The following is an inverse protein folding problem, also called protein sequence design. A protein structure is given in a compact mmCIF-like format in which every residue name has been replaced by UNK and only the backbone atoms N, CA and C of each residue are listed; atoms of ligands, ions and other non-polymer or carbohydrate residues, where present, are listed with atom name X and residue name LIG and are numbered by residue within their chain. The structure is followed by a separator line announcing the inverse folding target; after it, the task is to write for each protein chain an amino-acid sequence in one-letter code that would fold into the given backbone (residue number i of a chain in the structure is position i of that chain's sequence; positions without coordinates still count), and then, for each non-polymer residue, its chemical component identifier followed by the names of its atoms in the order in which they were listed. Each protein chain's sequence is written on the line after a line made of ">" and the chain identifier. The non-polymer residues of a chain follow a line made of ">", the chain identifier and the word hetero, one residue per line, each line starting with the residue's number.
data_IF_098407881770
#
_entry.id   IF_098407881770
#
_cell.length_a   1.000
_cell.length_b   1.000
_cell.length_c   1.000
_cell.angle_alpha   90.00
_cell.angle_beta   90.00
_cell.angle_gamma   90.00
#
_symmetry.space_group_name_H-M   'P 1'
#
loop_
_entity.id
_entity.type
_entity.pdbx_description
1 polymer ?
#
# COMPACT_ATOMS: atom_id res chain seq x y z
N UNK A 1 37.14 -56.54 -45.84
CA UNK A 1 36.34 -55.71 -45.55
C UNK A 1 34.91 -56.25 -44.53
N UNK A 2 35.44 -56.07 -43.15
CA UNK A 2 34.59 -55.90 -42.14
C UNK A 2 34.96 -54.75 -41.21
N UNK A 3 35.52 -53.79 -41.58
CA UNK A 3 35.91 -52.70 -40.69
C UNK A 3 34.69 -51.48 -40.56
N UNK A 4 33.96 -51.60 -41.45
CA UNK A 4 32.33 -51.00 -42.07
C UNK A 4 31.57 -50.08 -41.25
N UNK A 5 31.16 -52.02 -40.25
CA UNK A 5 29.98 -51.51 -39.78
C UNK A 5 30.50 -51.31 -38.13
N UNK A 6 31.95 -51.30 -37.63
CA UNK A 6 31.82 -51.09 -36.52
C UNK A 6 31.91 -48.90 -36.53
N UNK A 7 32.56 -48.66 -37.75
CA UNK A 7 32.21 -47.17 -37.65
C UNK A 7 30.22 -46.73 -37.89
N UNK A 8 29.58 -47.49 -38.12
CA UNK A 8 28.07 -46.91 -37.82
C UNK A 8 28.33 -47.61 -36.68
N UNK A 9 28.34 -48.39 -36.08
CA UNK A 9 28.30 -48.31 -33.88
C UNK A 9 28.44 -47.30 -33.79
N UNK A 10 29.76 -46.83 -33.57
CA UNK A 10 30.59 -46.18 -33.10
C UNK A 10 29.48 -44.42 -32.88
N UNK A 11 29.47 -44.25 -34.61
CA UNK A 11 28.30 -43.25 -34.71
C UNK A 11 26.90 -43.26 -33.74
N UNK A 12 26.42 -44.05 -33.81
CA UNK A 12 24.99 -44.39 -33.35
C UNK A 12 25.02 -44.48 -31.98
N UNK A 13 26.22 -44.65 -31.20
CA UNK A 13 26.69 -44.63 -29.93
C UNK A 13 27.10 -42.94 -29.07
N UNK A 14 27.45 -42.83 -30.41
CA UNK A 14 28.23 -41.27 -29.83
C UNK A 14 27.18 -40.11 -30.07
N UNK A 15 25.95 -40.85 -30.80
CA UNK A 15 24.62 -39.65 -31.52
C UNK A 15 24.16 -39.93 -30.03
N UNK A 16 23.89 -41.16 -29.83
CA UNK A 16 23.12 -41.37 -28.16
C UNK A 16 23.66 -40.61 -27.35
N UNK A 17 24.85 -40.48 -26.99
CA UNK A 17 25.06 -40.31 -25.97
C UNK A 17 25.24 -38.44 -26.21
N UNK A 18 25.48 -37.96 -26.98
CA UNK A 18 25.17 -36.47 -27.31
C UNK A 18 24.12 -35.98 -26.76
N UNK A 19 23.04 -36.77 -27.33
CA UNK A 19 21.61 -36.98 -27.42
C UNK A 19 20.80 -36.86 -25.64
N UNK A 20 21.80 -37.96 -25.23
CA UNK A 20 20.96 -37.70 -23.79
C UNK A 20 21.42 -36.80 -23.14
N UNK A 21 23.10 -36.35 -22.89
CA UNK A 21 23.40 -35.26 -22.54
C UNK A 21 22.79 -34.06 -22.99
N UNK A 22 22.65 -33.75 -24.16
CA UNK A 22 21.18 -32.57 -24.41
C UNK A 22 19.98 -32.59 -24.02
N UNK A 23 19.32 -33.63 -23.93
CA UNK A 23 18.04 -33.52 -23.33
C UNK A 23 18.22 -33.02 -21.60
N UNK A 24 19.23 -33.50 -21.26
CA UNK A 24 19.60 -33.96 -19.57
C UNK A 24 19.94 -31.63 -19.53
N UNK A 25 20.63 -31.64 -20.00
CA UNK A 25 21.14 -29.69 -20.22
C UNK A 25 19.92 -29.35 -20.96
N UNK A 26 19.12 -28.96 -21.33
CA UNK A 26 17.60 -28.65 -21.60
C UNK A 26 16.71 -28.75 -20.12
N UNK A 27 16.63 -30.02 -19.28
CA UNK A 27 16.08 -30.00 -18.39
C UNK A 27 16.67 -28.79 -17.37
N UNK A 28 18.00 -29.07 -17.18
CA UNK A 28 18.72 -27.87 -16.29
C UNK A 28 18.46 -27.13 -16.51
N UNK A 29 18.47 -26.44 -18.09
CA UNK A 29 18.34 -25.07 -18.05
C UNK A 29 17.15 -24.68 -17.84
N UNK A 30 16.10 -25.50 -18.28
CA UNK A 30 14.46 -25.18 -17.81
C UNK A 30 14.34 -24.65 -15.93
N UNK A 31 14.74 -26.16 -15.55
CA UNK A 31 14.69 -25.79 -13.69
C UNK A 31 15.54 -24.78 -13.63
N UNK A 32 16.71 -23.77 -13.89
CA UNK A 32 16.82 -23.10 -13.59
C UNK A 32 16.70 -21.62 -13.45
N UNK A 33 16.02 -21.86 -14.92
CA UNK A 33 15.22 -20.52 -15.28
C UNK A 33 13.83 -20.59 -14.16
N UNK A 34 13.37 -21.92 -14.01
CA UNK A 34 12.01 -21.89 -12.89
C UNK A 34 12.09 -21.60 -11.95
N UNK A 35 13.53 -21.58 -11.43
CA UNK A 35 14.25 -21.41 -9.75
C UNK A 35 14.39 -20.03 -9.79
N UNK A 36 15.05 -19.53 -10.51
CA UNK A 36 15.51 -17.83 -10.67
C UNK A 36 14.22 -17.13 -11.05
N UNK A 37 12.95 -17.68 -11.69
CA UNK A 37 11.79 -17.27 -11.57
C UNK A 37 10.92 -17.36 -10.08
N UNK A 38 10.85 -18.28 -9.65
CA UNK A 38 10.35 -18.33 -8.11
C UNK A 38 11.32 -17.61 -7.14
N UNK A 39 12.47 -17.52 -7.56
CA UNK A 39 13.41 -16.88 -6.44
C UNK A 39 13.22 -15.53 -6.36
N UNK A 40 12.84 -14.82 -7.72
CA UNK A 40 12.88 -13.42 -8.48
C UNK A 40 11.21 -13.05 -7.77
N UNK A 41 10.24 -13.81 -7.92
CA UNK A 41 8.97 -13.52 -7.98
C UNK A 41 8.58 -13.65 -6.14
N UNK A 42 8.97 -14.40 -5.84
CA UNK A 42 9.04 -14.69 -3.95
C UNK A 42 9.53 -13.19 -3.26
N UNK A 43 10.64 -12.93 -3.96
CA UNK A 43 11.56 -11.54 -3.37
C UNK A 43 11.07 -11.05 -3.51
N UNK A 44 10.58 -10.48 -4.77
CA UNK A 44 9.03 -8.94 -4.89
C UNK A 44 8.15 -9.12 -4.18
N UNK A 45 7.29 -10.19 -4.07
CA UNK A 45 5.68 -10.50 -3.55
C UNK A 45 6.70 -10.40 -1.81
N UNK A 46 7.87 -10.51 -1.10
CA UNK A 46 8.70 -10.62 -0.05
C UNK A 46 8.22 -9.09 0.55
N UNK A 47 9.07 -8.12 -0.53
CA UNK A 47 9.05 -6.91 -0.30
C UNK A 47 8.04 -6.19 -0.44
N UNK A 48 7.21 -6.71 -1.28
CA UNK A 48 5.62 -5.68 -1.13
C UNK A 48 5.31 -6.08 0.52
N UNK A 49 5.30 -7.26 0.52
CA UNK A 49 4.12 -7.55 1.98
C UNK A 49 4.73 -6.50 3.31
N UNK A 50 6.53 -6.33 3.52
CA UNK A 50 7.31 -5.80 3.99
C UNK A 50 7.21 -4.17 3.92
N UNK A 51 7.09 -3.59 3.02
CA UNK A 51 6.69 -2.39 2.37
C UNK A 51 5.15 -2.27 3.26
N UNK A 52 3.92 -2.81 3.23
CA UNK A 52 2.32 -2.75 3.59
C UNK A 52 2.48 -2.64 4.71
N UNK A 53 3.34 -3.95 5.52
CA UNK A 53 3.37 -4.17 6.84
C UNK A 53 3.93 -3.08 7.37
N UNK A 54 5.33 -2.07 6.95
CA UNK A 54 5.76 -1.18 7.26
C UNK A 54 4.94 0.22 7.92
N UNK A 55 3.73 0.15 6.38
CA UNK A 55 2.76 1.46 6.22
C UNK A 55 1.95 1.30 7.48
N UNK A 56 1.74 -0.12 7.51
CA UNK A 56 0.72 -0.33 8.58
C UNK A 56 0.89 -0.15 10.33
N UNK A 57 2.06 -0.33 10.48
CA UNK A 57 2.92 0.17 11.70
C UNK A 57 2.93 1.72 11.87
N UNK A 58 3.33 2.46 10.86
CA UNK A 58 3.54 3.79 10.78
C UNK A 58 1.73 3.89 10.98
N UNK A 59 0.92 3.96 10.11
CA UNK A 59 -0.49 4.29 10.17
C UNK A 59 -1.39 3.63 11.84
N UNK A 60 -0.46 2.53 12.39
CA UNK A 60 -0.80 2.51 13.90
C UNK A 60 -0.31 3.14 15.23
N UNK A 61 0.72 3.25 14.40
CA UNK A 61 1.43 5.06 15.75
C UNK A 61 1.04 6.04 15.68
N UNK A 62 0.08 6.41 14.18
CA UNK A 62 -1.06 7.62 14.64
C UNK A 62 -2.26 7.26 15.16
N UNK A 63 -2.49 5.89 15.10
CA UNK A 63 -3.69 5.51 15.65
C UNK A 63 -3.96 5.23 17.69
N UNK A 64 -2.60 4.84 17.47
CA UNK A 64 -1.65 5.33 19.04
C UNK A 64 -2.33 6.78 19.39
N UNK A 65 -1.36 7.69 19.03
CA UNK A 65 -1.42 9.18 19.23
C UNK A 65 -3.23 9.77 19.61
N UNK A 66 -4.08 9.32 18.60
CA UNK A 66 -5.10 9.46 18.94
C UNK A 66 -6.19 8.85 20.00
N UNK A 67 -5.46 7.61 20.54
CA UNK A 67 -6.05 6.63 21.42
C UNK A 67 -5.61 6.97 22.87
N UNK A 68 -4.45 7.57 22.92
CA UNK A 68 -4.01 8.28 24.41
C UNK A 68 -4.17 9.43 24.27
N UNK A 69 -4.66 10.33 23.21
CA UNK A 69 -5.50 11.94 23.60
C UNK A 69 -6.42 12.25 23.84
N UNK A 70 -6.92 13.06 24.77
CA UNK A 70 -8.19 13.19 24.70
C UNK A 70 -8.84 14.46 23.24
N UNK A 71 -7.72 15.31 22.55
CA UNK A 71 -7.69 15.99 21.68
C UNK A 71 -6.47 16.16 21.17
N UNK A 72 -6.05 15.70 19.73
CA UNK A 72 -4.92 16.00 19.18
C UNK A 72 -5.29 17.11 18.17
N UNK A 73 -3.93 18.14 18.58
CA UNK A 73 -4.21 19.59 17.91
C UNK A 73 -3.29 19.65 16.67
N UNK A 74 -3.74 20.68 16.04
CA UNK A 74 -2.96 20.65 14.49
C UNK A 74 -1.26 20.35 14.65
N UNK A 75 0.05 21.41 15.63
CA UNK A 75 1.01 21.16 15.83
C UNK A 75 0.99 19.97 16.45
N UNK A 76 0.75 18.89 16.94
CA UNK A 76 0.77 17.48 17.65
C UNK A 76 1.18 16.77 16.82
N UNK A 77 0.06 16.82 15.77
CA UNK A 77 0.03 15.69 14.40
C UNK A 77 1.26 16.04 13.46
N UNK A 78 1.65 17.00 13.40
CA UNK A 78 2.74 17.63 12.57
C UNK A 78 4.34 17.23 13.20
N UNK A 79 3.68 17.44 14.66
CA UNK A 79 5.17 17.16 15.43
C UNK A 79 5.64 15.46 15.27
N UNK A 80 4.12 14.70 15.43
CA UNK A 80 4.54 13.90 15.29
C UNK A 80 4.68 13.04 14.00
N UNK A 81 4.25 13.23 13.21
CA UNK A 81 4.46 13.46 11.43
C UNK A 81 5.92 13.35 11.43
N UNK A 82 6.97 14.49 11.83
CA UNK A 82 8.05 15.01 11.53
C UNK A 82 8.68 13.77 11.82
N UNK A 83 8.68 13.64 13.99
CA UNK A 83 9.22 12.60 14.55
C UNK A 83 9.80 11.20 13.83
N UNK A 84 8.20 10.79 13.17
CA UNK A 84 8.80 9.61 12.29
C UNK A 84 9.31 9.71 11.02
N UNK A 85 10.27 10.71 10.49
CA UNK A 85 10.71 10.76 9.24
C UNK A 85 9.98 10.44 8.05
N UNK A 86 8.91 10.47 7.83
CA UNK A 86 7.84 9.54 6.91
C UNK A 86 8.33 10.07 5.72
N UNK A 87 8.58 11.30 5.41
CA UNK A 87 8.64 11.50 4.09
C UNK A 87 10.45 11.01 3.21
N UNK A 88 10.94 10.72 3.97
CA UNK A 88 12.66 10.45 4.00
C UNK A 88 12.49 8.59 3.82
N UNK A 89 12.03 7.87 4.57
CA UNK A 89 11.14 6.22 5.15
C UNK A 89 10.40 6.21 3.96
N UNK A 90 9.50 7.12 3.60
CA UNK A 90 8.75 6.37 2.31
C UNK A 90 8.73 7.58 1.29
N UNK A 91 9.32 7.95 0.74
CA UNK A 91 9.49 9.36 -0.64
C UNK A 91 8.48 9.13 -1.51
N UNK A 92 7.61 8.15 -1.63
CA UNK A 92 6.07 7.16 -2.84
C UNK A 92 5.02 7.81 -1.82
N UNK A 93 5.06 7.84 -0.30
CA UNK A 93 4.13 8.13 0.07
C UNK A 93 3.22 9.75 -0.15
N UNK A 94 2.21 9.39 -0.16
CA UNK A 94 1.36 10.54 -0.67
C UNK A 94 0.41 11.74 0.07
N UNK A 95 0.82 11.12 1.16
CA UNK A 95 0.62 11.42 2.33
C UNK A 95 -0.36 10.66 3.47
N UNK A 96 -0.15 11.39 5.00
CA UNK A 96 -1.03 10.81 6.31
C UNK A 96 -2.09 11.74 6.71
N UNK A 97 -3.45 11.23 6.53
CA UNK A 97 -4.09 12.03 7.12
C UNK A 97 -5.29 11.48 8.40
N UNK A 98 -5.80 12.64 8.88
CA UNK A 98 -6.96 11.83 9.84
C UNK A 98 -8.22 12.25 9.20
N UNK A 99 -9.23 11.37 9.39
CA UNK A 99 -10.59 11.43 9.25
C UNK A 99 -11.51 11.83 10.57
N UNK A 100 -12.64 12.73 10.60
CA UNK A 100 -13.14 12.95 11.96
C UNK A 100 -14.60 12.35 11.44
N UNK A 101 -15.30 11.26 12.26
CA UNK A 101 -16.24 10.67 12.09
C UNK A 101 -17.58 12.38 13.01
N UNK A 102 -18.10 12.82 11.81
CA UNK A 102 -19.00 14.03 12.12
C UNK A 102 -20.53 13.19 12.09
N UNK A 103 -21.10 13.05 13.10
CA UNK A 103 -22.45 12.08 13.02
C UNK A 103 -23.82 13.36 13.50
N UNK A 104 -23.88 14.37 13.67
CA UNK A 104 -24.45 15.64 13.97
C UNK A 104 -24.22 16.91 13.66
N UNK A 105 -25.18 17.55 13.45
CA UNK A 105 -24.84 19.08 12.97
C UNK A 105 -24.23 19.79 13.98
N UNK A 106 -24.17 19.60 15.12
CA UNK A 106 -23.73 20.65 16.20
C UNK A 106 -22.49 20.19 16.22
N UNK A 107 -21.53 18.81 15.58
CA UNK A 107 -20.14 18.29 15.29
C UNK A 107 -19.95 19.08 14.15
N UNK A 108 -20.51 19.13 12.63
CA UNK A 108 -20.76 19.23 11.96
C UNK A 108 -20.24 21.08 12.08
N UNK A 109 -21.00 21.58 13.13
CA UNK A 109 -20.42 23.21 12.64
C UNK A 109 -19.07 23.63 13.28
N UNK A 110 -18.90 22.31 14.30
CA UNK A 110 -17.43 22.74 15.62
C UNK A 110 -15.99 22.12 14.25
N UNK A 111 -16.47 21.09 13.40
CA UNK A 111 -15.30 21.32 12.53
C UNK A 111 -15.22 22.09 11.88
N UNK A 112 -16.42 22.65 10.71
CA UNK A 112 -16.28 23.60 10.07
C UNK A 112 -15.83 25.10 10.84
N UNK A 113 -16.07 25.26 11.65
CA UNK A 113 -15.21 26.28 12.33
C UNK A 113 -13.81 26.20 12.22
N UNK A 114 -13.03 25.10 13.07
CA UNK A 114 -11.75 24.44 12.80
C UNK A 114 -11.49 24.51 11.70
N UNK A 115 -11.70 23.72 10.58
CA UNK A 115 -11.51 24.32 9.27
C UNK A 115 -11.54 25.55 9.00
N UNK A 116 -12.22 26.34 8.98
CA UNK A 116 -11.80 27.96 8.47
C UNK A 116 -11.13 28.72 9.24
N UNK A 117 -10.76 28.11 11.05
CA UNK A 117 -9.91 28.94 11.26
C UNK A 117 -8.16 28.38 11.37
N UNK A 118 -8.32 27.29 10.74
CA UNK A 118 -7.05 26.58 9.47
C UNK A 118 -6.67 27.18 8.60
N UNK A 119 -7.96 27.87 7.95
CA UNK A 119 -7.70 28.33 6.78
C UNK A 119 -8.03 27.68 5.74
N UNK A 120 -8.43 26.13 5.94
CA UNK A 120 -9.11 25.26 5.22
C UNK A 120 -10.43 25.16 4.89
N UNK A 121 -11.43 24.21 3.79
CA UNK A 121 -12.08 24.94 3.21
C UNK A 121 -12.84 23.52 4.00
N UNK A 122 -14.57 24.20 4.78
CA UNK A 122 -15.60 23.27 5.12
C UNK A 122 -15.76 22.05 4.61
N UNK A 123 -16.47 21.49 4.96
CA UNK A 123 -16.54 19.79 4.72
C UNK A 123 -17.61 19.92 3.29
N UNK A 124 -16.99 19.45 2.59
CA UNK A 124 -17.39 19.28 1.32
C UNK A 124 -17.14 17.80 0.36
N UNK A 125 -18.28 17.40 -0.38
CA UNK A 125 -19.16 18.11 -1.31
C UNK A 125 -20.29 18.37 -0.32
N UNK A 126 -21.12 19.54 -0.22
CA UNK A 126 -22.26 19.75 0.52
C UNK A 126 -23.37 18.51 -0.13
N UNK A 127 -24.20 18.27 0.88
CA UNK A 127 -25.22 17.48 0.85
C UNK A 127 -25.78 16.97 2.37
N UNK A 128 -27.07 16.46 2.37
CA UNK A 128 -27.65 15.95 3.81
C UNK A 128 -27.46 14.65 3.66
N UNK A 129 -26.67 14.16 4.93
CA UNK A 129 -26.00 13.08 5.12
C UNK A 129 -26.36 12.63 6.51
N UNK A 130 -26.65 11.34 7.29
CA UNK A 130 -26.39 11.04 8.26
C UNK A 130 -24.82 11.20 8.96
N UNK A 131 -23.92 10.83 8.21
CA UNK A 131 -22.55 11.02 8.92
C UNK A 131 -21.54 11.70 7.77
N UNK A 132 -20.81 12.24 8.55
CA UNK A 132 -19.60 12.80 7.33
C UNK A 132 -18.30 12.37 7.81
N UNK A 133 -17.74 12.14 6.49
CA UNK A 133 -16.31 11.75 7.52
C UNK A 133 -15.00 12.80 6.53
N UNK A 134 -14.63 14.01 7.04
CA UNK A 134 -14.14 15.02 6.43
C UNK A 134 -12.35 14.77 6.95
N UNK A 135 -11.78 14.63 5.98
CA UNK A 135 -10.04 15.05 6.18
C UNK A 135 -9.76 16.64 6.76
N UNK A 136 -9.51 16.08 8.35
CA UNK A 136 -8.95 17.08 9.52
C UNK A 136 -7.69 17.39 9.43
N UNK A 137 -6.82 16.30 9.21
CA UNK A 137 -5.53 16.47 9.06
C UNK A 137 -4.96 15.96 8.04
N UNK A 138 -3.94 16.18 7.20
CA UNK A 138 -3.25 16.04 6.18
C UNK A 138 -1.92 16.29 6.04
N UNK A 139 -0.70 15.13 6.14
CA UNK A 139 0.86 15.95 5.90
C UNK A 139 1.41 14.98 4.73
N UNK A 140 2.33 15.28 3.97
CA UNK A 140 2.77 16.67 4.24
C UNK A 140 1.78 18.08 3.96
N UNK A 141 2.33 18.93 4.31
CA UNK A 141 1.68 20.19 3.97
C UNK A 141 1.82 21.13 2.64
N UNK A 142 1.63 19.85 1.45
CA UNK A 142 1.64 20.25 0.23
C UNK A 142 0.01 20.92 -0.21
N UNK A 143 0.52 21.85 -1.28
CA UNK A 143 -0.74 22.12 -2.14
C UNK A 143 -1.91 21.17 -2.56
N UNK A 144 -1.83 19.91 -2.66
CA UNK A 144 -2.42 18.42 -3.02
C UNK A 144 -3.77 18.29 -1.70
N UNK A 145 -2.59 18.16 -0.68
CA UNK A 145 -2.74 17.70 0.61
C UNK A 145 -3.91 18.83 1.17
N UNK A 146 -3.38 19.94 1.14
CA UNK A 146 -4.14 21.02 1.74
C UNK A 146 -5.49 21.52 0.43
N UNK A 147 -5.98 20.89 -0.43
CA UNK A 147 -6.69 21.04 -1.08
C UNK A 147 -7.82 19.43 -0.95
N UNK A 148 -7.22 18.57 -0.04
CA UNK A 148 -8.25 17.69 0.38
C UNK A 148 -8.44 17.93 1.62
N UNK A 149 -7.89 18.67 2.63
CA UNK A 149 -8.59 19.06 3.67
C UNK A 149 -9.93 19.33 3.82
N UNK A 150 -11.05 18.73 4.57
CA UNK A 150 -12.48 19.39 4.16
C UNK A 150 -13.25 18.38 3.49
N UNK A 151 -12.66 17.41 2.67
CA UNK A 151 -12.89 16.23 1.87
C UNK A 151 -13.50 15.62 2.29
N UNK A 152 -15.08 15.10 2.51
CA UNK A 152 -15.80 14.04 2.68
C UNK A 152 -15.57 13.19 2.10
N UNK A 153 -15.10 11.68 2.37
CA UNK A 153 -13.97 10.96 1.90
C UNK A 153 -15.72 9.96 2.01
N UNK A 154 -16.84 9.90 2.55
CA UNK A 154 -17.79 8.98 2.75
C UNK A 154 -18.24 9.29 1.42
N UNK A 155 -18.32 10.61 0.67
CA UNK A 155 -19.14 11.06 -0.14
C UNK A 155 -18.66 9.81 -1.74
N UNK A 156 -17.61 9.19 -1.63
CA UNK A 156 -16.81 8.54 -2.57
C UNK A 156 -17.24 7.15 -2.16
N UNK A 157 -17.77 6.41 -2.99
CA UNK A 157 -18.29 4.53 -3.10
C UNK A 157 -16.87 3.90 -2.03
N UNK A 158 -15.88 3.67 -3.19
CA UNK A 158 -15.00 3.30 -2.58
C UNK A 158 -14.22 3.62 -1.51
N UNK A 159 -14.54 4.75 -0.90
CA UNK A 159 -13.74 5.03 0.32
C UNK A 159 -15.03 4.75 1.33
N UNK A 160 -16.21 4.93 1.39
CA UNK A 160 -16.84 4.92 2.11
C UNK A 160 -17.21 2.93 2.82
N UNK A 161 -16.65 2.27 1.35
CA UNK A 161 -17.51 1.20 1.58
C UNK A 161 -15.83 0.92 2.79
N UNK A 162 -14.23 1.32 2.56
CA UNK A 162 -13.31 1.27 3.47
C UNK A 162 -13.07 1.58 5.36
N UNK A 163 -14.14 2.99 5.00
CA UNK A 163 -14.63 3.32 6.28
C UNK A 163 -15.41 2.41 7.22
N UNK A 164 -16.25 1.74 6.49
CA UNK A 164 -17.34 1.09 7.16
C UNK A 164 -16.57 -0.52 7.84
N UNK A 165 -15.59 -0.74 6.76
CA UNK A 165 -14.54 -2.13 6.87
C UNK A 165 -13.93 -1.46 8.11
N UNK A 166 -13.01 -0.51 7.86
CA UNK A 166 -12.29 -0.32 9.09
C UNK A 166 -13.27 0.35 10.91
N UNK A 167 -13.85 0.49 10.56
CA UNK A 167 -14.71 0.89 11.64
C UNK A 167 -15.44 -0.37 12.34
N UNK A 168 -15.68 -1.52 11.79
CA UNK A 168 -16.63 -2.93 12.22
C UNK A 168 -15.44 -3.95 12.80
N UNK A 169 -14.16 -3.53 11.31
CA UNK A 169 -13.00 -4.64 12.17
C UNK A 169 -11.97 -4.26 12.92
N UNK A 170 -11.73 -3.05 12.90
CA UNK A 170 -10.66 -2.09 13.87
C UNK A 170 -9.33 -2.76 12.71
N UNK A 171 -9.48 -2.84 11.58
CA UNK A 171 -8.26 -3.36 10.89
C UNK A 171 -8.22 -2.39 9.56
N UNK A 172 -6.83 -2.45 9.39
CA UNK A 172 -6.19 -1.87 8.17
C UNK A 172 -7.13 -2.26 6.87
N UNK A 173 -7.55 -1.02 5.85
CA UNK A 173 -8.18 -1.24 4.41
C UNK A 173 -7.29 -1.32 3.60
N UNK A 174 -6.87 -1.85 2.76
CA UNK A 174 -6.42 -1.53 1.46
C UNK A 174 -7.19 -1.03 0.11
N UNK A 175 -7.59 0.50 -0.06
CA UNK A 175 -8.65 0.75 -1.22
C UNK A 175 -8.11 -0.37 -2.86
N UNK A 176 -9.15 -0.97 -2.98
CA UNK A 176 -9.18 -1.66 -4.48
C UNK A 176 -9.29 -0.32 -5.60
N UNK A 177 -8.78 -0.15 -6.74
CA UNK A 177 -8.37 1.18 -7.47
C UNK A 177 -9.02 0.13 -8.87
#
# INVERSE_FOLDING_TARGET
>A
MKWGHYAWIVLGVSLIFTTVIWLDFLEQEKKLQETEFEFITNGMTKQILEKLKTHEQVLMGFHGLFATSEIVEPHEFYNFYNLQNINQRFPDNQGIGYIENVSNEDKKNEINKKLQESGSREIHPEGQRSQYFPVVFLMPEDERNKEAIGFDVYSEQTRSSAVDYSIETGKLHLLEK
#
